data_IF_415675345890
#
_entry.id   IF_415675345890
#
_cell.length_a   1.000
_cell.length_b   1.000
_cell.length_c   1.000
_cell.angle_alpha   90.00
_cell.angle_beta   90.00
_cell.angle_gamma   90.00
#
_symmetry.space_group_name_H-M   'P 1'
#
loop_
_entity.id
_entity.type
_entity.pdbx_description
1 polymer ?
#
# COMPACT_ATOMS: atom_id res chain seq x y z
N UNK A 1 -3.78 -22.61 17.54
CA UNK A 1 -4.23 -21.75 15.99
C UNK A 1 -4.65 -20.52 16.60
N UNK A 2 -4.69 -19.56 15.91
CA UNK A 2 -5.18 -18.08 16.03
C UNK A 2 -6.66 -18.17 15.24
N UNK A 3 -7.11 -17.58 16.40
CA UNK A 3 -8.70 -16.97 16.27
C UNK A 3 -9.19 -15.94 14.99
N UNK A 4 -8.09 -15.71 14.06
CA UNK A 4 -8.43 -15.19 13.07
C UNK A 4 -8.34 -15.89 12.25
N UNK A 5 -7.51 -17.31 12.07
CA UNK A 5 -7.24 -17.69 11.17
C UNK A 5 -8.24 -18.35 10.44
N UNK A 6 -8.61 -17.92 8.67
CA UNK A 6 -9.75 -18.54 7.85
C UNK A 6 -10.80 -17.61 8.49
N UNK A 7 -11.05 -16.24 9.06
CA UNK A 7 -11.63 -15.58 9.20
C UNK A 7 -12.02 -14.13 8.41
N UNK A 8 -13.23 -13.91 8.14
CA UNK A 8 -12.88 -12.44 7.70
C UNK A 8 -12.24 -11.56 7.61
N UNK A 9 -12.07 -11.42 8.93
CA UNK A 9 -10.81 -10.33 9.12
C UNK A 9 -9.75 -10.65 9.09
N UNK A 10 -9.45 -12.23 8.95
CA UNK A 10 -8.06 -12.13 8.43
C UNK A 10 -8.31 -12.23 7.04
N UNK A 11 -8.60 -12.18 6.47
CA UNK A 11 -8.38 -11.96 4.83
C UNK A 11 -8.91 -10.56 4.83
N UNK A 12 -9.45 -9.50 5.53
CA UNK A 12 -9.50 -8.10 5.35
C UNK A 12 -8.00 -7.56 5.96
N UNK A 13 -7.85 -8.07 6.66
CA UNK A 13 -6.60 -7.65 7.08
C UNK A 13 -5.29 -7.67 5.82
N UNK A 14 -4.84 -8.49 5.52
CA UNK A 14 -4.22 -8.74 4.40
C UNK A 14 -4.35 -8.28 3.20
N UNK A 15 -5.72 -8.09 2.78
CA UNK A 15 -6.33 -7.11 1.59
C UNK A 15 -6.01 -5.67 1.76
N UNK A 16 -5.65 -5.40 2.96
CA UNK A 16 -5.58 -3.87 3.31
C UNK A 16 -4.21 -3.62 3.33
N UNK A 17 -3.56 -4.68 3.93
CA UNK A 17 -1.87 -4.81 3.95
C UNK A 17 -1.35 -4.54 2.17
N UNK A 18 -1.90 -5.55 1.03
CA UNK A 18 -1.29 -5.89 -0.36
C UNK A 18 -1.69 -4.40 -0.52
N UNK A 19 -3.34 -3.41 -0.42
CA UNK A 19 -3.25 -2.06 -0.60
C UNK A 19 -2.86 -1.10 -0.38
N UNK A 20 -2.46 -1.25 0.59
CA UNK A 20 -1.63 0.12 0.98
C UNK A 20 -0.18 -0.40 0.35
N UNK A 21 0.41 -1.58 0.21
CA UNK A 21 1.49 -1.58 -0.27
C UNK A 21 1.68 -1.47 -1.48
N UNK A 22 0.88 -1.70 -2.40
CA UNK A 22 0.63 -1.12 -3.63
C UNK A 22 0.70 0.47 -4.20
N UNK A 23 0.02 0.82 -2.96
CA UNK A 23 -0.09 2.20 -3.36
C UNK A 23 1.21 2.51 -2.68
N UNK A 24 1.85 2.77 -1.89
CA UNK A 24 3.29 3.13 -1.63
C UNK A 24 4.46 2.88 -2.48
N UNK A 25 4.32 1.86 -3.32
CA UNK A 25 4.67 1.42 -4.54
C UNK A 25 4.90 2.90 -5.60
N UNK A 26 3.56 2.69 -5.78
CA UNK A 26 3.01 3.56 -6.94
C UNK A 26 3.02 5.14 -6.57
N UNK A 27 2.92 4.97 -5.44
CA UNK A 27 3.09 6.63 -5.12
C UNK A 27 4.79 7.04 -5.51
N UNK A 28 5.99 6.18 -4.91
CA UNK A 28 7.21 6.40 -4.85
C UNK A 28 7.55 5.95 -6.50
N UNK A 29 7.06 5.47 -7.22
CA UNK A 29 7.02 5.79 -8.88
C UNK A 29 6.45 7.40 -9.31
N UNK A 30 5.80 7.54 -8.81
CA UNK A 30 4.76 8.96 -9.31
C UNK A 30 5.94 10.15 -8.31
N UNK A 31 6.91 9.89 -7.33
CA UNK A 31 7.70 10.59 -6.66
C UNK A 31 8.67 10.69 -7.64
N UNK A 32 9.61 9.85 -8.34
CA UNK A 32 10.43 9.56 -9.32
C UNK A 32 10.35 10.78 -10.68
N UNK A 33 8.93 10.27 -11.45
CA UNK A 33 8.74 11.13 -12.63
C UNK A 33 8.65 12.53 -11.61
N UNK A 34 8.04 12.76 -10.89
CA UNK A 34 7.82 14.38 -10.59
C UNK A 34 8.86 14.42 -10.59
N UNK A 35 10.53 14.16 -10.15
CA UNK A 35 11.44 14.63 -9.62
C UNK A 35 12.61 14.87 -11.11
N UNK A 36 12.36 14.09 -11.66
CA UNK A 36 12.78 14.27 -12.86
C UNK A 36 12.22 15.11 -13.95
N UNK A 37 11.15 15.84 -13.78
CA UNK A 37 10.22 16.57 -14.37
C UNK A 37 10.31 17.94 -13.88
N UNK A 38 11.03 18.01 -12.66
CA UNK A 38 11.74 18.93 -11.81
C UNK A 38 10.95 19.74 -11.24
N UNK A 39 9.50 19.23 -10.52
CA UNK A 39 8.21 19.36 -9.81
C UNK A 39 8.27 18.92 -8.42
N UNK A 40 9.53 19.51 -7.47
CA UNK A 40 9.88 19.40 -6.19
C UNK A 40 8.63 19.13 -5.34
N UNK A 41 8.07 20.19 -5.20
CA UNK A 41 6.99 20.40 -3.89
C UNK A 41 6.38 18.81 -4.09
N UNK A 42 5.98 18.84 -5.37
CA UNK A 42 4.86 17.55 -5.68
C UNK A 42 5.70 15.98 -5.31
N UNK A 43 7.00 15.78 -6.02
CA UNK A 43 7.86 14.81 -5.73
C UNK A 43 7.85 14.81 -4.00
N UNK A 44 8.21 15.90 -3.31
CA UNK A 44 7.86 15.48 -1.81
C UNK A 44 6.39 15.37 -1.25
N UNK A 45 5.58 15.53 -1.54
CA UNK A 45 4.25 15.45 -1.68
C UNK A 45 3.75 13.76 -1.58
N UNK A 46 4.69 13.23 -2.50
CA UNK A 46 4.44 11.80 -3.57
C UNK A 46 5.41 10.95 -2.23
N UNK A 47 6.36 11.61 -1.82
CA UNK A 47 7.23 10.77 -1.17
C UNK A 47 6.43 10.34 0.35
N UNK A 48 5.95 11.90 1.09
CA UNK A 48 5.18 11.62 2.62
C UNK A 48 3.96 10.45 2.23
N UNK A 49 3.54 10.90 1.26
CA UNK A 49 2.67 9.85 0.67
C UNK A 49 2.57 8.29 0.80
N UNK A 50 3.68 8.13 -0.05
CA UNK A 50 4.03 6.77 0.28
C UNK A 50 4.95 6.26 1.73
N UNK A 51 5.32 7.04 2.14
CA UNK A 51 5.58 6.73 3.71
C UNK A 51 5.03 6.44 4.38
N UNK A 52 3.37 6.87 4.31
CA UNK A 52 2.36 7.15 5.14
C UNK A 52 2.10 5.40 4.93
N UNK A 53 1.65 5.58 3.61
CA UNK A 53 0.73 3.70 2.69
C UNK A 53 2.24 3.22 3.56
N UNK A 54 3.40 3.45 3.74
CA UNK A 54 4.42 2.54 4.18
C UNK A 54 3.84 2.01 5.68
N UNK A 55 3.75 2.76 6.78
CA UNK A 55 3.10 2.59 7.76
C UNK A 55 1.74 2.44 8.15
N UNK A 56 1.19 2.43 7.19
CA UNK A 56 -0.19 1.59 7.35
C UNK A 56 -0.17 0.33 6.96
N UNK A 57 0.37 -0.13 6.21
CA UNK A 57 0.88 -1.28 5.84
C UNK A 57 1.63 -2.00 6.95
N UNK A 58 2.39 -1.39 7.24
CA UNK A 58 3.15 -1.84 8.55
C UNK A 58 2.51 -2.49 9.60
N UNK A 59 1.27 -1.64 10.34
CA UNK A 59 0.11 -1.35 11.26
C UNK A 59 -0.59 -2.54 10.80
N UNK A 60 -1.11 -3.10 9.30
CA UNK A 60 -1.70 -4.49 9.08
C UNK A 60 -1.07 -5.65 9.32
N UNK A 61 0.46 -5.44 9.03
CA UNK A 61 1.11 -6.86 9.01
C UNK A 61 1.29 -7.20 10.32
N UNK A 62 1.38 -5.99 10.94
CA UNK A 62 1.74 -6.39 12.59
C UNK A 62 0.59 -6.75 13.54
N UNK A 63 -0.54 -6.42 13.01
CA UNK A 63 -2.06 -6.99 13.21
C UNK A 63 -2.44 -8.51 13.45
N UNK A 64 -2.22 -9.08 12.02
CA UNK A 64 -1.85 -10.27 11.93
C UNK A 64 -1.17 -10.97 12.59
N UNK A 65 0.05 -10.51 12.59
CA UNK A 65 1.20 -11.05 13.47
C UNK A 65 1.02 -11.04 15.36
N UNK A 66 0.36 -10.07 15.54
CA UNK A 66 0.14 -10.07 16.71
C UNK A 66 -1.54 -11.15 17.25
N UNK A 67 -1.97 -11.94 16.35
CA UNK A 67 -2.79 -12.56 16.85
C UNK A 67 -2.29 -14.06 15.92
N UNK A 68 -1.53 -14.19 15.09
CA UNK A 68 -1.25 -15.77 14.46
C UNK A 68 0.26 -15.66 14.69
N UNK A 69 0.86 -16.79 15.46
CA UNK A 69 2.05 -17.44 15.52
C UNK A 69 2.68 -17.52 14.38
N UNK A 70 3.64 -16.54 13.62
CA UNK A 70 3.94 -16.73 12.24
C UNK A 70 5.56 -16.29 12.73
N UNK A 71 5.88 -17.10 14.09
CA UNK A 71 7.33 -16.71 14.46
C UNK A 71 8.15 -18.11 13.68
N UNK A 72 7.74 -19.18 13.97
CA UNK A 72 8.40 -20.97 13.49
C UNK A 72 7.90 -20.89 12.13
N UNK A 73 6.69 -20.67 11.86
CA UNK A 73 6.26 -20.84 10.22
C UNK A 73 6.03 -19.39 9.68
N UNK A 74 5.77 -19.86 8.24
CA UNK A 74 5.17 -18.67 7.49
C UNK A 74 3.72 -18.86 7.40
N UNK A 75 2.65 -17.92 7.58
CA UNK A 75 1.14 -18.04 7.16
C UNK A 75 1.25 -17.81 6.08
N UNK A 76 0.77 -18.31 4.98
CA UNK A 76 0.70 -18.06 3.18
C UNK A 76 -0.80 -17.47 3.24
N UNK A 77 -1.13 -16.72 2.86
CA UNK A 77 -2.53 -15.93 2.78
C UNK A 77 -2.82 -15.54 1.50
N UNK A 78 -3.64 -15.84 0.73
CA UNK A 78 -4.25 -15.22 -0.68
C UNK A 78 -5.14 -13.79 -0.69
N UNK A 79 -4.83 -12.80 -1.35
CA UNK A 79 -5.16 -11.36 -1.39
C UNK A 79 -6.39 -11.33 -2.63
N UNK A 80 -6.94 -10.65 -2.09
CA UNK A 80 -7.98 -10.18 -3.78
C UNK A 80 -8.36 -8.68 -3.20
N UNK A 81 -8.20 -8.33 -4.35
CA UNK A 81 -8.58 -6.67 -4.83
C UNK A 81 -8.03 -6.70 -6.65
N UNK A 82 -8.32 -5.33 -6.72
CA UNK A 82 -8.11 -4.71 -7.48
C UNK A 82 -7.61 -3.53 -7.73
N UNK A 83 -6.15 -3.17 -8.04
CA UNK A 83 -5.61 -1.92 -8.46
C UNK A 83 -5.47 -1.31 -9.12
N UNK A 84 -5.08 0.39 -9.19
CA UNK A 84 -5.14 0.94 -10.72
C UNK A 84 -3.26 0.99 -10.99
N UNK A 85 -3.82 0.44 -12.49
CA UNK A 85 -2.33 0.74 -12.92
C UNK A 85 -2.47 1.99 -14.24
N UNK A 86 -1.52 2.96 -13.27
CA UNK A 86 -1.83 4.56 -14.57
C UNK A 86 -0.60 4.67 -14.34
N UNK A 87 -0.11 5.54 -15.36
CA UNK A 87 1.38 5.70 -15.25
C UNK A 87 1.84 7.23 -16.33
N UNK A 88 1.84 8.52 -15.74
CA UNK A 88 2.20 9.41 -17.00
C UNK A 88 3.11 10.13 -16.50
N UNK A 89 2.73 11.42 -16.86
CA UNK A 89 3.58 12.51 -16.41
C UNK A 89 3.38 13.32 -15.22
N UNK A 90 3.97 14.07 -14.87
CA UNK A 90 3.78 14.40 -12.72
C UNK A 90 2.08 15.25 -13.10
N UNK A 91 1.55 15.64 -13.98
CA UNK A 91 0.31 16.37 -13.93
C UNK A 91 -1.00 15.25 -13.85
N UNK A 92 -0.47 14.44 -14.72
CA UNK A 92 -1.65 13.52 -15.05
C UNK A 92 -1.47 12.01 -13.91
N UNK A 93 -0.29 12.12 -12.99
CA UNK A 93 -0.10 11.01 -11.95
C UNK A 93 -1.01 11.91 -10.61
N UNK A 94 -1.32 12.90 -10.57
CA UNK A 94 -1.86 13.76 -9.65
C UNK A 94 -3.28 13.87 -9.85
N UNK A 95 -3.83 13.43 -11.28
CA UNK A 95 -5.45 12.73 -11.35
C UNK A 95 -5.08 11.80 -11.14
N UNK A 96 -4.21 10.49 -11.70
CA UNK A 96 -4.91 9.43 -11.04
C UNK A 96 -4.88 9.01 -9.48
N UNK A 97 -4.03 9.54 -8.56
CA UNK A 97 -3.82 10.11 -7.58
C UNK A 97 -5.42 10.36 -6.71
N UNK A 98 -5.75 11.23 -7.03
CA UNK A 98 -6.85 11.78 -7.11
C UNK A 98 -7.96 11.09 -7.11
N UNK A 99 -8.29 10.52 -8.10
CA UNK A 99 -9.65 9.49 -8.40
C UNK A 99 -8.91 8.13 -7.68
N UNK A 100 -8.06 7.93 -7.31
CA UNK A 100 -7.96 6.47 -5.92
C UNK A 100 -8.26 7.22 -4.90
N UNK A 101 -8.39 8.43 -4.39
CA UNK A 101 -8.65 8.71 -2.87
C UNK A 101 -10.67 8.82 -3.09
N UNK A 102 -11.13 8.63 -4.24
CA UNK A 102 -12.83 8.77 -3.93
C UNK A 102 -13.25 7.51 -3.83
#
# INVERSE_FOLDING_TARGET
>A
MSKLQGTKTLQNLINAFAGESQARNRYTYYASIASKEGYKQIEEIFIDTANNEKEHAKLFFKKIAEYIDVTKDALVLPVTGSYPVALGDTLNNLKFAAAGEN
#
